data_IF_721998186166
#
_entry.id   IF_721998186166
#
_cell.length_a   1.000
_cell.length_b   1.000
_cell.length_c   1.000
_cell.angle_alpha   90.00
_cell.angle_beta   90.00
_cell.angle_gamma   90.00
#
_symmetry.space_group_name_H-M   'P 1'
#
loop_
_entity.id
_entity.type
_entity.pdbx_description
1 polymer ?
#
# COMPACT_ATOMS: atom_id res chain seq x y z
N UNK A 1 -0.60 -12.62 -12.34
CA UNK A 1 -0.41 -11.45 -10.86
C UNK A 1 -0.01 -10.01 -11.15
N UNK A 2 -0.43 -9.28 -10.38
CA UNK A 2 -0.26 -7.85 -11.00
C UNK A 2 1.29 -7.48 -10.97
N UNK A 3 1.91 -7.36 -11.73
CA UNK A 3 3.27 -6.38 -11.76
C UNK A 3 3.01 -5.46 -12.09
N UNK A 4 4.15 -4.66 -11.41
CA UNK A 4 4.52 -3.29 -11.79
C UNK A 4 4.40 -3.43 -13.49
N UNK A 5 3.57 -2.86 -14.46
CA UNK A 5 3.77 -2.73 -15.93
C UNK A 5 3.56 -1.08 -15.89
N UNK A 6 4.73 -0.64 -16.07
CA UNK A 6 4.98 0.62 -16.20
C UNK A 6 5.94 1.05 -17.52
N UNK A 7 5.45 1.19 -18.87
CA UNK A 7 5.89 1.39 -20.06
C UNK A 7 6.62 3.17 -19.77
N UNK A 8 6.44 3.78 -18.82
CA UNK A 8 7.13 4.74 -18.30
C UNK A 8 8.32 5.61 -18.11
N UNK A 9 9.15 5.85 -18.72
CA UNK A 9 10.64 6.36 -18.34
C UNK A 9 10.06 6.74 -16.76
N UNK A 10 10.90 6.00 -15.67
CA UNK A 10 10.91 6.69 -14.58
C UNK A 10 11.36 8.52 -14.59
N UNK A 11 10.49 9.05 -14.21
CA UNK A 11 10.81 10.44 -14.13
C UNK A 11 11.65 10.70 -12.78
N UNK A 12 11.89 9.83 -11.99
CA UNK A 12 12.98 10.02 -10.99
C UNK A 12 13.80 8.23 -10.86
N UNK A 13 14.85 8.41 -11.38
CA UNK A 13 15.58 7.01 -11.36
C UNK A 13 16.47 6.77 -10.13
N UNK A 14 15.61 5.95 -9.17
CA UNK A 14 16.46 6.01 -7.37
C UNK A 14 17.24 5.64 -7.05
N UNK A 15 17.94 6.52 -6.22
CA UNK A 15 19.30 5.51 -5.32
C UNK A 15 19.36 4.29 -4.52
N UNK A 16 19.64 3.23 -4.81
CA UNK A 16 20.06 1.69 -3.96
C UNK A 16 19.91 2.16 -2.49
N UNK A 17 20.70 3.04 -1.96
CA UNK A 17 20.95 3.67 -0.73
C UNK A 17 19.80 4.19 0.21
N UNK A 18 19.14 5.39 -0.65
CA UNK A 18 18.11 5.77 -0.26
C UNK A 18 16.82 4.60 -0.23
N UNK A 19 16.77 3.46 -0.77
CA UNK A 19 15.86 2.54 -0.97
C UNK A 19 16.31 1.82 0.51
N UNK A 20 17.65 1.44 0.77
CA UNK A 20 18.00 0.66 1.39
C UNK A 20 17.79 1.31 3.00
N UNK A 21 17.86 2.65 3.36
CA UNK A 21 17.05 3.15 4.64
C UNK A 21 15.35 3.09 4.63
N UNK A 22 14.79 3.27 3.14
CA UNK A 22 13.71 2.99 3.40
C UNK A 22 12.88 1.55 4.29
N UNK A 23 13.52 0.41 3.42
CA UNK A 23 13.54 -0.74 3.73
C UNK A 23 13.69 -1.38 5.22
N UNK A 24 14.50 -0.59 5.87
CA UNK A 24 15.46 -0.74 6.86
C UNK A 24 16.22 -1.59 6.71
N UNK A 25 17.03 -2.51 5.65
CA UNK A 25 17.72 -2.91 5.36
C UNK A 25 18.95 -2.27 4.73
N UNK A 26 20.66 -2.97 5.48
CA UNK A 26 21.58 -2.70 4.82
C UNK A 26 21.88 -3.29 3.94
N UNK A 27 22.58 -2.23 2.28
CA UNK A 27 23.11 -2.59 1.20
C UNK A 27 23.69 -3.77 1.74
N UNK A 28 24.96 -4.36 2.13
CA UNK A 28 25.32 -5.57 2.30
C UNK A 28 24.29 -6.95 2.37
N UNK A 29 23.23 -6.76 2.51
CA UNK A 29 22.28 -7.51 2.73
C UNK A 29 21.56 -8.02 1.13
N UNK A 30 21.33 -6.53 0.37
CA UNK A 30 20.68 -6.36 -1.29
C UNK A 30 21.57 -7.48 -1.72
N UNK A 31 23.52 -7.03 -1.73
CA UNK A 31 24.38 -7.61 -2.54
C UNK A 31 24.25 -9.18 -1.65
N UNK A 32 24.30 -9.77 -1.27
CA UNK A 32 23.91 -10.76 -0.15
C UNK A 32 22.58 -11.57 -1.29
N UNK A 33 21.54 -10.90 -1.14
CA UNK A 33 20.34 -11.37 -1.85
C UNK A 33 20.97 -11.63 -3.50
N UNK A 34 21.25 -10.83 -3.79
CA UNK A 34 22.22 -10.89 -5.49
C UNK A 34 23.18 -12.10 -5.46
N UNK A 35 23.79 -12.32 -4.26
CA UNK A 35 24.63 -13.71 -4.84
C UNK A 35 24.18 -14.96 -4.68
N UNK A 36 23.46 -14.81 -3.60
CA UNK A 36 22.32 -16.10 -3.18
C UNK A 36 21.52 -16.28 -4.03
N UNK A 37 21.60 -15.41 -5.79
CA UNK A 37 20.58 -15.97 -6.69
C UNK A 37 19.72 -15.85 -6.31
N UNK A 38 18.98 -14.68 -5.45
CA UNK A 38 17.18 -14.13 -5.32
C UNK A 38 17.20 -12.87 -6.28
N UNK A 39 18.12 -11.46 -6.19
CA UNK A 39 17.54 -10.42 -6.97
C UNK A 39 18.09 -11.52 -8.23
N UNK A 40 17.68 -10.24 -9.43
CA UNK A 40 17.41 -10.55 -11.21
C UNK A 40 18.86 -9.70 -11.56
N UNK A 41 19.25 -8.91 -10.32
CA UNK A 41 19.91 -7.49 -11.09
C UNK A 41 20.85 -7.51 -9.81
N UNK A 42 22.23 -6.89 -10.34
CA UNK A 42 23.77 -6.88 -9.48
C UNK A 42 23.58 -5.28 -8.77
N UNK A 43 22.90 -4.63 -7.72
CA UNK A 43 22.95 -3.57 -6.83
C UNK A 43 24.22 -2.86 -7.14
N UNK A 44 25.48 -4.06 -7.38
CA UNK A 44 26.74 -2.82 -6.66
C UNK A 44 27.13 -2.44 -8.53
N UNK A 45 26.34 -3.04 -9.47
CA UNK A 45 27.13 -2.43 -11.10
C UNK A 45 26.08 -1.63 -11.50
N UNK A 46 25.07 -1.03 -10.65
CA UNK A 46 23.65 -0.30 -11.21
C UNK A 46 23.99 0.97 -10.12
N UNK A 47 23.67 1.70 -10.78
CA UNK A 47 23.91 3.24 -9.89
C UNK A 47 22.75 3.83 -9.66
N UNK A 48 21.54 3.76 -10.26
CA UNK A 48 20.03 4.01 -10.45
C UNK A 48 19.46 2.94 -10.59
N UNK A 49 18.45 2.70 -9.85
CA UNK A 49 17.25 1.77 -10.10
C UNK A 49 16.23 2.25 -11.43
N UNK A 50 16.05 1.29 -12.04
CA UNK A 50 14.75 1.46 -12.78
C UNK A 50 13.33 1.04 -11.39
N UNK A 51 12.24 1.43 -11.92
CA UNK A 51 11.24 0.98 -11.68
C UNK A 51 11.08 -1.20 -10.46
N UNK A 52 11.43 -1.74 -11.97
CA UNK A 52 11.27 -3.13 -12.16
C UNK A 52 12.76 -3.65 -11.19
N UNK A 53 13.77 -3.19 -10.54
CA UNK A 53 14.50 -3.69 -9.85
C UNK A 53 14.22 -2.96 -8.06
N UNK A 54 13.86 -1.48 -8.27
CA UNK A 54 12.90 -1.07 -7.37
C UNK A 54 12.27 -1.78 -6.61
N UNK A 55 10.74 -2.06 -7.11
CA UNK A 55 9.86 -3.04 -6.99
C UNK A 55 10.45 -4.35 -6.71
N UNK A 56 11.67 -5.14 -7.28
CA UNK A 56 12.22 -6.14 -6.89
C UNK A 56 12.66 -5.85 -5.56
N UNK A 57 13.46 -4.96 -5.08
CA UNK A 57 14.29 -4.54 -3.94
C UNK A 57 13.44 -4.40 -3.36
N UNK A 58 12.37 -3.72 -2.94
CA UNK A 58 10.84 -3.79 -2.12
C UNK A 58 10.30 -4.58 -1.90
N UNK A 59 10.25 -5.84 -2.71
CA UNK A 59 9.40 -7.00 -2.51
C UNK A 59 10.48 -8.10 -1.57
N UNK A 60 11.86 -8.29 -2.62
CA UNK A 60 12.67 -9.05 -1.64
C UNK A 60 13.07 -8.51 -0.14
N UNK A 61 13.14 -7.31 -0.26
CA UNK A 61 13.92 -6.47 0.85
C UNK A 61 13.05 -6.34 2.39
N UNK A 62 11.66 -5.75 2.03
CA UNK A 62 10.16 -6.12 3.08
C UNK A 62 10.21 -7.58 3.07
N UNK A 63 10.50 -8.92 2.72
CA UNK A 63 10.17 -10.07 3.28
C UNK A 63 11.62 -10.30 4.43
N UNK A 64 12.54 -10.18 3.75
CA UNK A 64 14.06 -9.93 4.54
C UNK A 64 14.02 -9.13 6.29
N UNK A 65 13.39 -7.95 5.87
CA UNK A 65 13.19 -6.90 7.03
C UNK A 65 11.57 -7.31 7.95
N UNK A 66 11.28 -8.43 7.71
CA UNK A 66 10.40 -8.68 8.14
C UNK A 66 10.56 -9.76 8.88
N UNK A 67 11.52 -10.79 8.59
CA UNK A 67 12.49 -11.27 9.15
C UNK A 67 12.83 -13.23 8.73
N UNK A 68 12.06 -12.73 7.55
CA UNK A 68 11.96 -13.93 6.69
C UNK A 68 13.28 -14.79 6.30
N UNK A 69 13.34 -15.96 6.75
CA UNK A 69 14.91 -16.36 6.61
C UNK A 69 15.29 -17.15 5.14
N UNK A 70 16.48 -17.57 4.64
CA UNK A 70 16.37 -17.55 2.97
C UNK A 70 15.26 -18.86 2.77
N UNK A 71 15.29 -19.79 3.80
CA UNK A 71 14.41 -21.22 3.48
C UNK A 71 12.87 -20.68 3.48
N UNK A 72 12.57 -19.62 4.22
CA UNK A 72 11.25 -19.28 4.17
C UNK A 72 10.93 -18.77 2.38
N UNK A 73 12.02 -17.61 2.17
CA UNK A 73 12.02 -16.95 1.40
C UNK A 73 12.20 -18.22 -0.62
N UNK A 74 12.51 -19.35 -0.31
CA UNK A 74 12.60 -20.06 -1.29
C UNK A 74 11.05 -20.71 -1.43
N UNK A 75 10.18 -20.84 -0.03
CA UNK A 75 8.87 -21.36 -0.50
C UNK A 75 8.48 -20.33 -1.05
N UNK A 76 8.20 -18.93 -0.42
CA UNK A 76 7.28 -18.16 -1.04
C UNK A 76 7.87 -17.75 -2.26
N UNK A 77 8.93 -17.85 -2.86
CA UNK A 77 9.42 -17.43 -4.21
C UNK A 77 8.68 -18.67 -5.40
N UNK A 78 9.09 -19.61 -4.65
CA UNK A 78 9.08 -20.75 -5.64
C UNK A 78 7.76 -20.71 -6.95
N UNK A 79 6.57 -20.39 -7.17
CA UNK A 79 5.69 -20.13 -7.68
C UNK A 79 5.59 -18.73 -8.39
N UNK A 80 6.72 -17.72 -7.95
CA UNK A 80 6.55 -16.71 -7.93
C UNK A 80 7.96 -16.59 -9.63
N UNK A 81 7.61 -15.76 -10.80
CA UNK A 81 9.03 -15.78 -12.04
C UNK A 81 9.48 -14.37 -11.59
N UNK A 82 10.68 -14.24 -11.85
CA UNK A 82 11.40 -13.25 -12.28
C UNK A 82 11.27 -12.09 -13.24
N UNK A 83 12.01 -10.96 -13.25
CA UNK A 83 12.24 -10.48 -11.80
C UNK A 83 10.60 -10.27 -11.11
N UNK A 84 10.85 -9.82 -9.53
CA UNK A 84 10.06 -10.28 -8.82
C UNK A 84 9.08 -8.35 -8.31
N UNK A 85 9.00 -7.95 -9.56
CA UNK A 85 8.29 -6.88 -10.01
C UNK A 85 6.83 -6.74 -9.68
N UNK A 86 6.78 -7.09 -8.66
CA UNK A 86 4.76 -7.31 -8.03
C UNK A 86 4.66 -6.23 -6.99
N UNK A 87 3.24 -6.05 -7.11
CA UNK A 87 3.00 -4.59 -6.70
C UNK A 87 2.27 -5.31 -5.02
N UNK A 88 3.40 -5.06 -4.06
CA UNK A 88 2.51 -5.32 -2.92
C UNK A 88 1.24 -5.11 -2.07
N UNK A 89 1.25 -3.59 -2.27
CA UNK A 89 -0.35 -3.84 -2.04
C UNK A 89 -1.45 -4.16 -2.50
N UNK A 90 -1.40 -4.66 -3.41
CA UNK A 90 -2.29 -6.17 -4.65
C UNK A 90 -2.34 -7.27 -4.22
N UNK A 91 -1.25 -7.90 -3.42
CA UNK A 91 -0.94 -9.19 -3.38
C UNK A 91 -0.68 -9.52 -1.62
N UNK A 92 -1.55 -10.62 -1.23
CA UNK A 92 -1.07 -10.97 -0.47
C UNK A 92 -0.83 -12.78 -0.40
N UNK A 93 -0.28 -13.49 0.71
CA UNK A 93 0.19 -14.73 0.31
C UNK A 93 -0.94 -15.60 1.30
N UNK A 94 -1.45 -16.56 0.58
CA UNK A 94 -2.65 -17.26 0.97
C UNK A 94 -1.77 -18.63 1.59
N UNK A 95 -1.70 -18.54 2.63
CA UNK A 95 -1.17 -19.73 3.79
C UNK A 95 -1.93 -20.75 3.23
N UNK A 96 -3.08 -21.31 3.64
CA UNK A 96 -3.32 -22.46 3.33
C UNK A 96 -3.41 -23.13 2.02
N UNK A 97 -3.58 -22.06 0.59
CA UNK A 97 -3.13 -22.75 -0.43
C UNK A 97 -1.57 -22.43 -0.78
N UNK A 98 -0.68 -22.21 0.30
CA UNK A 98 0.67 -22.13 -0.50
C UNK A 98 0.71 -20.94 -1.11
N UNK A 99 0.13 -20.65 -1.97
CA UNK A 99 0.48 -19.36 -3.32
C UNK A 99 0.35 -18.17 -2.77
N UNK A 100 0.74 -17.44 -3.68
CA UNK A 100 0.84 -16.01 -4.04
C UNK A 100 -0.52 -15.39 -4.84
N UNK A 101 -1.55 -14.30 -3.93
CA UNK A 101 -3.12 -14.35 -4.55
C UNK A 101 -2.82 -13.08 -5.08
N UNK A 102 -3.64 -12.29 -5.66
CA UNK A 102 -4.43 -10.81 -5.73
C UNK A 102 -5.49 -10.46 -4.74
N UNK A 103 -5.24 -9.26 -4.20
CA UNK A 103 -6.11 -8.97 -3.15
C UNK A 103 -7.54 -8.67 -4.84
N UNK A 104 -8.80 -9.04 -3.87
CA UNK A 104 -9.99 -8.76 -4.47
C UNK A 104 -9.98 -7.39 -5.16
N UNK A 105 -10.43 -7.16 -6.53
CA UNK A 105 -10.85 -5.25 -6.73
C UNK A 105 -11.88 -4.77 -5.59
N UNK A 106 -11.71 -3.57 -6.07
CA UNK A 106 -13.25 -3.20 -5.09
C UNK A 106 -14.39 -3.98 -5.79
N UNK A 107 -14.68 -4.02 -6.84
CA UNK A 107 -15.92 -4.48 -7.49
C UNK A 107 -16.09 -6.04 -6.59
N UNK A 108 -15.30 -6.82 -6.67
CA UNK A 108 -14.85 -7.95 -6.28
C UNK A 108 -15.27 -7.92 -4.59
N UNK A 109 -14.61 -6.75 -4.13
CA UNK A 109 -14.61 -6.81 -2.63
C UNK A 109 -15.74 -6.67 -1.99
N UNK A 110 -16.76 -5.54 -2.80
CA UNK A 110 -18.72 -5.57 -2.63
C UNK A 110 -19.33 -6.83 -2.26
N UNK A 111 -18.60 -7.75 -3.65
CA UNK A 111 -19.84 -8.79 -3.90
C UNK A 111 -19.01 -9.77 -2.70
N UNK A 112 -17.77 -10.01 -2.15
CA UNK A 112 -17.48 -10.27 -1.19
C UNK A 112 -17.41 -10.12 0.40
N UNK A 113 -18.58 -8.89 0.43
CA UNK A 113 -18.97 -8.44 1.68
C UNK A 113 -20.55 -8.82 1.59
N UNK A 114 -21.26 -8.67 0.89
CA UNK A 114 -22.93 -9.23 1.00
C UNK A 114 -22.44 -10.72 0.67
N UNK A 115 -21.16 -11.50 -0.02
CA UNK A 115 -21.95 -13.14 0.41
C UNK A 115 -21.70 -13.53 1.51
N UNK A 116 -20.64 -12.36 2.52
CA UNK A 116 -20.63 -12.54 3.98
C UNK A 116 -21.42 -12.58 5.02
N UNK A 117 -22.42 -11.12 4.15
CA UNK A 117 -23.31 -10.87 5.22
C UNK A 117 -24.20 -11.81 5.11
N UNK A 118 -24.70 -12.31 3.75
CA UNK A 118 -25.48 -13.47 4.14
C UNK A 118 -25.24 -14.98 4.35
N UNK A 119 -23.94 -14.91 4.21
CA UNK A 119 -23.79 -16.59 4.88
C UNK A 119 -23.69 -16.26 6.66
N UNK A 120 -23.62 -15.00 7.40
CA UNK A 120 -23.88 -14.12 8.75
C UNK A 120 -25.24 -14.80 8.79
N UNK A 121 -26.25 -14.44 8.00
CA UNK A 121 -27.54 -14.33 8.36
C UNK A 121 -28.41 -15.73 8.43
N UNK A 122 -27.90 -16.83 7.45
CA UNK A 122 -28.14 -18.20 7.36
C UNK A 122 -27.78 -18.82 8.65
N UNK A 123 -26.47 -18.23 8.94
CA UNK A 123 -25.89 -18.87 10.15
C UNK A 123 -26.74 -18.32 11.65
N UNK A 124 -27.61 -17.40 11.66
CA UNK A 124 -28.23 -16.38 12.61
C UNK A 124 -26.60 -16.11 13.89
N UNK A 125 -26.24 -15.85 13.19
CA UNK A 125 -24.82 -14.92 13.98
C UNK A 125 -25.41 -13.07 14.14
N UNK A 126 -26.21 -13.18 15.00
CA UNK A 126 -26.96 -11.89 15.26
C UNK A 126 -26.16 -11.17 15.72
N UNK A 127 -25.45 -11.23 17.24
CA UNK A 127 -24.23 -10.37 17.62
C UNK A 127 -23.19 -9.73 16.73
N UNK A 128 -22.92 -11.13 15.68
CA UNK A 128 -21.77 -10.36 14.82
C UNK A 128 -22.20 -9.40 13.67
N UNK A 129 -23.66 -9.35 13.36
CA UNK A 129 -23.93 -8.59 12.42
C UNK A 129 -24.62 -6.85 13.45
N UNK A 130 -24.84 -7.00 14.34
CA UNK A 130 -24.89 -6.07 15.42
C UNK A 130 -23.58 -5.03 15.55
N UNK A 131 -22.58 -6.28 16.08
CA UNK A 131 -21.23 -5.53 15.93
C UNK A 131 -20.58 -4.60 14.47
N UNK A 132 -21.25 -5.65 13.20
CA UNK A 132 -20.82 -4.69 12.35
C UNK A 132 -21.30 -3.14 12.00
N UNK A 133 -22.69 -3.54 12.15
CA UNK A 133 -23.57 -1.99 12.50
C UNK A 133 -23.00 -0.95 13.27
N UNK A 134 -22.73 -1.07 14.48
CA UNK A 134 -22.08 -0.59 15.34
C UNK A 134 -20.84 0.21 14.83
N UNK A 135 -20.21 -0.24 14.17
CA UNK A 135 -18.74 -0.29 14.12
C UNK A 135 -19.24 0.56 11.98
N UNK A 136 -20.02 0.00 11.46
CA UNK A 136 -20.14 1.02 10.31
C UNK A 136 -20.85 2.19 10.61
N UNK A 137 -21.84 2.39 11.59
CA UNK A 137 -22.26 3.62 12.22
C UNK A 137 -21.65 5.04 12.78
N UNK A 138 -19.98 4.21 13.36
CA UNK A 138 -19.07 4.81 13.95
C UNK A 138 -18.50 5.54 13.08
N UNK A 139 -17.98 4.27 12.13
CA UNK A 139 -17.18 5.16 10.88
C UNK A 139 -18.26 6.22 9.41
N UNK A 140 -19.34 6.14 9.68
CA UNK A 140 -19.99 7.23 9.07
C UNK A 140 -20.72 8.44 10.05
N UNK A 141 -20.83 8.45 11.15
CA UNK A 141 -20.31 9.81 12.21
C UNK A 141 -19.07 10.29 12.19
N UNK A 142 -18.02 9.43 12.21
CA UNK A 142 -17.03 10.34 11.93
C UNK A 142 -16.67 10.82 10.43
N UNK A 143 -17.26 10.48 9.37
CA UNK A 143 -17.17 11.07 8.15
C UNK A 143 -17.53 12.09 8.18
N UNK A 144 -19.08 12.25 8.91
CA UNK A 144 -19.35 13.49 8.74
C UNK A 144 -19.92 14.33 10.01
N UNK A 145 -18.79 14.05 10.83
CA UNK A 145 -18.11 14.87 11.51
C UNK A 145 -16.81 15.05 11.25
N UNK A 146 -15.60 14.92 10.29
CA UNK A 146 -14.78 15.34 9.66
C UNK A 146 -15.05 16.37 8.30
N UNK A 147 -16.54 16.63 7.46
CA UNK A 147 -17.00 16.89 6.30
C UNK A 147 -17.37 18.43 7.65
N UNK A 148 -18.15 18.29 8.21
CA UNK A 148 -18.67 19.64 9.13
C UNK A 148 -17.35 20.42 9.76
N UNK A 149 -16.53 19.65 10.33
CA UNK A 149 -15.19 20.44 10.86
C UNK A 149 -14.70 21.41 9.58
N UNK A 150 -14.52 20.68 8.23
CA UNK A 150 -13.79 21.00 7.12
C UNK A 150 -14.61 22.07 6.90
N UNK A 151 -16.11 22.04 6.78
CA UNK A 151 -16.68 23.50 6.39
C UNK A 151 -16.64 24.53 7.21
N UNK A 152 -16.80 24.28 8.27
CA UNK A 152 -16.73 25.47 9.60
C UNK A 152 -14.80 26.29 9.49
N UNK A 153 -14.21 25.62 8.77
CA UNK A 153 -12.81 26.59 8.42
C UNK A 153 -13.24 27.16 7.15
N UNK A 154 -13.27 27.11 6.28
CA UNK A 154 -13.64 27.40 4.96
C UNK A 154 -13.91 28.82 5.28
N UNK A 155 -15.45 28.81 5.89
CA UNK A 155 -16.24 30.10 6.66
C UNK A 155 -15.60 31.09 7.03
N UNK A 156 -14.53 30.64 7.97
CA UNK A 156 -13.97 31.60 8.81
C UNK A 156 -13.08 32.58 7.71
N UNK A 157 -11.98 32.01 6.39
CA UNK A 157 -11.84 32.52 5.47
C UNK A 157 -12.39 33.67 4.77
N UNK A 158 -13.81 33.90 5.22
CA UNK A 158 -14.26 35.00 4.54
C UNK A 158 -15.15 36.29 5.53
N UNK A 159 -14.03 36.58 5.95
CA UNK A 159 -14.44 37.93 6.67
C UNK A 159 -14.23 38.91 5.72
N UNK A 160 -14.92 39.46 5.13
CA UNK A 160 -15.00 40.46 4.34
C UNK A 160 -14.02 41.86 5.01
N UNK A 161 -12.83 42.19 4.32
CA UNK A 161 -12.16 43.26 4.31
C UNK A 161 -13.14 44.27 4.75
N UNK A 162 -12.05 45.16 5.92
CA UNK A 162 -12.98 46.31 5.88
C UNK A 162 -12.80 47.67 4.93
N UNK A 163 -14.06 47.87 4.64
CA UNK A 163 -14.16 48.98 3.67
C UNK A 163 -12.97 50.36 3.91
N UNK A 164 -12.24 50.74 3.16
CA UNK A 164 -11.32 51.89 3.65
C UNK A 164 -12.06 53.42 3.81
N UNK A 165 -13.29 53.82 5.08
CA UNK A 165 -13.03 54.95 4.77
C UNK A 165 -12.60 56.24 4.61
N UNK A 166 -11.97 56.29 2.93
CA UNK A 166 -11.18 57.59 3.23
C UNK A 166 -12.40 58.70 3.04
N UNK A 167 -12.58 59.09 4.04
CA UNK A 167 -13.11 60.82 3.95
C UNK A 167 -12.22 61.77 2.93
N UNK A 168 -12.39 62.36 2.45
CA UNK A 168 -11.92 63.09 1.93
C UNK A 168 -12.14 64.73 2.21
N UNK A 169 -11.86 65.30 3.05
CA UNK A 169 -12.18 66.89 3.57
C UNK A 169 -11.43 67.59 2.41
N UNK A 170 -12.40 68.56 1.83
CA UNK A 170 -12.36 69.96 1.52
C UNK A 170 -13.26 71.04 1.66
#
# INVERSE_FOLDING_TARGET
MARVTSKQVPLFARDIAVLCEEIELPRREITRLFRDGFLSFDPAGVGELDESAEAEVRFLGGLVAAGCPRAMLRVLLRDLRKPYSYDLDRLYYDWKGGRWRLLPGEDDAQGSFFALLDRLEERGARHSLERIREWLNEALDMEETGRLLFAHEQDREREPEPEDDCGDAV
#
